data_IF_823587029216
#
_entry.id   IF_823587029216
#
_cell.length_a   1.000
_cell.length_b   1.000
_cell.length_c   1.000
_cell.angle_alpha   90.00
_cell.angle_beta   90.00
_cell.angle_gamma   90.00
#
_symmetry.space_group_name_H-M   'P 1'
#
loop_
_entity.id
_entity.type
_entity.pdbx_description
1 polymer ?
#
# COMPACT_ATOMS: atom_id res chain seq x y z
N UNK A 1 15.78 8.72 12.09
CA UNK A 1 14.44 8.51 10.92
C UNK A 1 13.43 7.98 11.94
N UNK A 2 12.74 9.05 12.09
CA UNK A 2 11.33 8.22 12.89
C UNK A 2 10.22 7.73 12.41
N UNK A 3 9.90 8.16 10.98
CA UNK A 3 8.64 7.96 10.23
C UNK A 3 9.08 7.28 8.71
N UNK A 4 9.32 5.93 7.96
CA UNK A 4 9.46 5.50 6.74
C UNK A 4 7.88 5.76 6.30
N UNK A 5 7.38 6.53 5.05
CA UNK A 5 6.70 5.93 4.29
C UNK A 5 7.09 5.50 2.85
N UNK A 6 6.66 3.88 2.98
CA UNK A 6 7.00 3.24 1.84
C UNK A 6 6.26 3.15 0.63
N UNK A 7 5.77 4.11 -0.21
CA UNK A 7 5.20 4.67 -1.52
C UNK A 7 5.43 4.25 -2.52
N UNK A 8 7.26 4.22 -2.67
CA UNK A 8 7.19 3.63 -4.24
C UNK A 8 7.08 2.59 -4.52
N UNK A 9 6.50 2.76 -6.08
CA UNK A 9 5.47 1.25 -6.34
C UNK A 9 5.61 1.25 -8.12
N UNK A 10 5.27 -0.12 -8.79
CA UNK A 10 5.12 -0.24 -10.23
C UNK A 10 3.93 -1.17 -10.49
N UNK A 11 3.52 -0.66 -11.66
CA UNK A 11 2.77 -2.11 -12.35
C UNK A 11 3.02 -2.41 -13.51
N UNK A 12 3.04 -3.57 -14.05
CA UNK A 12 3.09 -4.55 -15.27
C UNK A 12 2.07 -4.99 -15.80
N UNK A 13 0.95 -4.70 -15.86
CA UNK A 13 -0.44 -5.53 -15.94
C UNK A 13 -0.10 -6.10 -17.29
N UNK A 14 -0.74 -7.42 -17.51
CA UNK A 14 -1.13 -8.24 -18.45
C UNK A 14 -1.37 -9.34 -17.72
N UNK A 15 -2.33 -10.38 -18.60
CA UNK A 15 -2.84 -11.55 -18.10
C UNK A 15 -1.62 -12.54 -18.14
N UNK A 16 -1.98 -13.45 -17.13
CA UNK A 16 -1.11 -14.05 -16.44
C UNK A 16 -0.39 -15.10 -17.80
N UNK A 17 -1.10 -15.40 -18.29
CA UNK A 17 -0.45 -16.42 -19.38
C UNK A 17 0.48 -15.75 -20.36
N UNK A 18 0.31 -14.31 -20.66
CA UNK A 18 0.68 -13.56 -21.41
C UNK A 18 2.09 -12.90 -20.39
N UNK A 19 1.92 -13.22 -19.13
CA UNK A 19 3.10 -12.28 -18.15
C UNK A 19 4.70 -13.01 -18.08
N UNK A 20 5.02 -12.05 -18.47
CA UNK A 20 6.81 -12.10 -18.59
C UNK A 20 7.31 -12.33 -17.52
N UNK A 21 8.58 -13.49 -16.94
CA UNK A 21 8.83 -13.49 -15.75
C UNK A 21 9.42 -12.35 -15.54
N UNK A 22 10.60 -11.29 -16.06
CA UNK A 22 11.23 -9.88 -16.10
C UNK A 22 9.98 -9.27 -15.69
N UNK A 23 8.78 -9.26 -16.05
CA UNK A 23 7.62 -8.00 -15.50
C UNK A 23 7.17 -8.19 -14.36
N UNK A 24 7.19 -9.71 -14.15
CA UNK A 24 6.68 -10.41 -12.66
C UNK A 24 8.32 -9.96 -11.52
N UNK A 25 9.31 -10.49 -11.91
CA UNK A 25 10.32 -9.87 -11.38
C UNK A 25 10.46 -8.72 -11.06
N UNK A 26 10.29 -7.66 -11.62
CA UNK A 26 10.60 -5.84 -11.59
C UNK A 26 9.26 -5.69 -10.31
N UNK A 27 8.41 -5.67 -10.67
CA UNK A 27 7.49 -5.13 -9.80
C UNK A 27 7.73 -6.54 -8.17
N UNK A 28 7.97 -7.47 -8.25
CA UNK A 28 8.28 -7.81 -6.94
C UNK A 28 9.44 -7.25 -6.00
N UNK A 29 10.25 -6.77 -7.17
CA UNK A 29 11.55 -6.23 -6.32
C UNK A 29 11.43 -4.57 -5.89
N UNK A 30 10.53 -3.98 -6.62
CA UNK A 30 10.34 -3.18 -6.76
C UNK A 30 9.15 -2.52 -5.39
N UNK A 31 8.13 -2.57 -5.86
CA UNK A 31 7.10 -3.02 -4.46
C UNK A 31 7.51 -3.87 -3.25
N UNK A 32 7.68 -5.22 -3.52
CA UNK A 32 7.54 -5.69 -1.94
C UNK A 32 9.30 -6.07 -1.32
N UNK A 33 10.32 -6.57 -2.42
CA UNK A 33 11.34 -6.60 -1.73
C UNK A 33 11.87 -5.13 -1.56
N UNK A 34 11.91 -4.07 -2.15
CA UNK A 34 12.15 -2.38 -1.53
C UNK A 34 12.20 -2.27 -0.38
N UNK A 35 10.18 -2.61 -0.10
CA UNK A 35 9.55 -2.73 1.30
C UNK A 35 10.14 -3.23 2.21
N UNK A 36 10.72 -4.37 2.07
CA UNK A 36 11.68 -4.96 2.94
C UNK A 36 12.93 -4.25 3.09
N UNK A 37 13.53 -3.93 2.20
CA UNK A 37 14.78 -3.23 2.72
C UNK A 37 14.81 -2.11 3.30
N UNK A 38 14.20 -1.71 2.66
CA UNK A 38 14.06 -0.08 3.57
C UNK A 38 13.33 -0.46 4.97
N UNK A 39 12.54 -1.12 5.13
CA UNK A 39 12.47 -1.16 6.61
C UNK A 39 13.29 -1.90 7.64
N UNK A 40 13.99 -2.94 6.63
CA UNK A 40 14.93 -3.62 7.55
C UNK A 40 16.17 -2.42 7.96
N UNK A 41 16.03 -1.66 7.31
CA UNK A 41 17.15 -0.51 7.55
C UNK A 41 16.76 0.79 8.72
N UNK A 42 15.46 0.75 8.64
CA UNK A 42 14.99 1.98 9.70
C UNK A 42 14.46 1.00 10.88
N UNK A 43 14.52 -0.43 11.08
CA UNK A 43 14.38 -1.19 12.40
C UNK A 43 15.09 -0.59 13.41
N UNK A 44 16.77 -0.64 13.03
CA UNK A 44 17.66 -0.67 13.94
C UNK A 44 17.56 0.44 14.96
N UNK A 45 17.28 1.69 14.50
CA UNK A 45 17.54 2.55 14.88
C UNK A 45 15.95 2.94 15.26
N UNK A 46 14.70 2.74 15.11
CA UNK A 46 13.31 3.31 15.65
C UNK A 46 13.67 1.83 17.35
N UNK A 47 14.15 1.08 16.84
CA UNK A 47 13.98 -0.36 17.98
C UNK A 47 14.93 0.55 19.37
N UNK A 48 16.17 1.00 19.06
CA UNK A 48 16.99 1.67 19.72
C UNK A 48 16.15 2.99 20.42
N UNK A 49 15.77 3.62 19.71
CA UNK A 49 15.13 4.84 20.13
C UNK A 49 13.39 5.17 20.82
N UNK A 50 12.96 3.05 20.82
CA UNK A 50 11.79 3.16 21.37
C UNK A 50 10.77 4.19 20.81
N UNK A 51 10.35 4.16 20.02
CA UNK A 51 9.90 5.09 18.94
C UNK A 51 10.11 5.01 17.03
N UNK A 52 9.50 4.55 17.00
CA UNK A 52 9.03 4.65 15.07
C UNK A 52 8.03 4.39 14.44
N UNK A 53 7.62 4.85 13.43
CA UNK A 53 6.48 5.09 12.21
C UNK A 53 6.58 3.98 11.22
N UNK A 54 6.27 2.91 11.02
CA UNK A 54 6.53 2.39 9.12
C UNK A 54 5.14 2.07 8.71
N UNK A 55 5.19 2.71 7.29
CA UNK A 55 3.59 3.01 6.89
C UNK A 55 4.02 2.52 5.22
N UNK A 56 3.61 1.62 5.20
CA UNK A 56 3.30 0.72 3.36
C UNK A 56 2.49 1.05 2.85
N UNK A 57 2.40 1.64 1.62
CA UNK A 57 1.24 1.71 0.75
C UNK A 57 0.99 0.93 -0.12
N UNK A 58 0.44 0.13 0.34
CA UNK A 58 -0.35 -1.18 -0.31
C UNK A 58 -1.15 -0.84 -1.37
N UNK A 59 -2.54 -1.44 -1.89
CA UNK A 59 -3.57 -1.34 -2.69
C UNK A 59 -4.51 -2.17 -2.33
N UNK A 60 -6.02 -1.61 -2.68
CA UNK A 60 -7.36 -2.27 -2.53
C UNK A 60 -6.70 -3.59 -3.44
N UNK A 61 -6.11 -3.91 -4.78
CA UNK A 61 -5.83 -5.18 -5.46
C UNK A 61 -4.93 -5.73 -4.65
N UNK A 62 -4.45 -5.80 -3.91
CA UNK A 62 -3.75 -5.93 -2.51
C UNK A 62 -4.64 -7.29 -1.71
N UNK A 63 -5.77 -6.78 -1.97
CA UNK A 63 -7.25 -7.42 -1.14
C UNK A 63 -7.95 -8.38 -2.18
N UNK A 64 -8.20 -7.14 -2.60
CA UNK A 64 -9.69 -8.05 -3.82
C UNK A 64 -8.99 -8.77 -5.16
N UNK A 65 -7.67 -8.51 -5.40
CA UNK A 65 -7.40 -8.98 -6.97
C UNK A 65 -7.60 -7.96 -7.91
N UNK A 66 -7.07 -8.18 -9.17
CA UNK A 66 -8.06 -7.68 -10.12
C UNK A 66 -6.93 -8.50 -11.21
N UNK A 67 -7.78 -8.45 -12.31
CA UNK A 67 -7.78 -9.05 -13.93
C UNK A 67 -6.58 -8.87 -14.24
N UNK A 68 -5.55 -9.29 -14.88
CA UNK A 68 -4.45 -8.87 -15.43
C UNK A 68 -2.82 -8.14 -14.33
N UNK A 69 -3.46 -8.26 -13.04
CA UNK A 69 -2.37 -7.70 -11.89
C UNK A 69 -2.02 -8.72 -10.93
N UNK A 70 -1.74 -9.71 -11.57
CA UNK A 70 -1.07 -10.98 -10.51
C UNK A 70 0.16 -10.92 -9.92
N UNK A 71 1.16 -10.13 -10.43
CA UNK A 71 2.35 -9.72 -9.82
C UNK A 71 1.87 -8.77 -8.88
N UNK A 72 1.30 -7.30 -9.44
CA UNK A 72 0.86 -6.57 -7.97
C UNK A 72 0.31 -6.81 -7.46
N UNK A 73 -0.80 -7.24 -7.12
CA UNK A 73 -1.84 -8.08 -6.12
C UNK A 73 -0.81 -8.68 -5.48
N UNK A 74 0.01 -9.76 -5.40
CA UNK A 74 0.94 -10.43 -4.98
C UNK A 74 1.82 -9.64 -4.29
N UNK A 75 2.32 -8.45 -4.95
CA UNK A 75 3.50 -7.73 -4.29
C UNK A 75 2.53 -7.14 -3.08
N UNK A 76 1.17 -6.14 -3.30
CA UNK A 76 1.20 -5.25 -2.58
C UNK A 76 0.30 -6.54 -1.78
N UNK A 77 -0.55 -7.38 -1.48
CA UNK A 77 -0.49 -8.72 -0.91
C UNK A 77 0.38 -9.19 0.30
N UNK A 78 1.48 -9.31 -0.32
CA UNK A 78 2.71 -9.48 0.64
C UNK A 78 3.16 -8.45 1.36
N UNK A 79 2.85 -6.97 0.90
CA UNK A 79 3.35 -5.95 1.91
C UNK A 79 2.18 -6.28 3.01
N UNK A 80 1.11 -6.47 2.99
CA UNK A 80 -0.01 -6.69 4.42
C UNK A 80 -0.01 -7.47 4.66
N UNK A 81 0.76 -8.78 4.25
CA UNK A 81 1.25 -10.15 5.49
C UNK A 81 2.80 -9.64 5.81
N UNK A 82 3.05 -8.94 5.34
CA UNK A 82 4.80 -8.59 6.00
C UNK A 82 4.76 -7.40 7.06
N UNK A 83 3.97 -6.63 6.80
CA UNK A 83 3.28 -5.74 7.69
C UNK A 83 2.76 -6.11 9.53
N UNK A 84 2.21 -7.07 9.25
CA UNK A 84 1.57 -7.89 10.28
C UNK A 84 2.45 -8.58 10.95
N UNK A 85 3.45 -9.71 10.46
CA UNK A 85 4.51 -9.93 11.15
C UNK A 85 5.42 -8.85 11.66
N UNK A 86 5.82 -8.07 11.23
CA UNK A 86 6.82 -6.94 11.53
C UNK A 86 5.99 -6.37 12.55
N UNK A 87 4.96 -5.94 13.24
CA UNK A 87 4.28 -5.25 13.92
C UNK A 87 4.66 -6.17 15.11
N UNK A 88 4.37 -7.51 15.02
CA UNK A 88 4.65 -8.21 16.44
C UNK A 88 5.80 -8.02 16.49
N UNK A 89 6.98 -8.19 16.26
CA UNK A 89 8.14 -8.40 16.93
C UNK A 89 8.62 -7.11 17.30
N UNK A 90 8.13 -5.86 17.12
CA UNK A 90 8.80 -4.80 17.28
C UNK A 90 7.74 -4.12 18.10
N UNK A 91 6.49 -4.35 18.27
CA UNK A 91 4.98 -3.39 19.13
C UNK A 91 5.60 -3.14 20.54
N UNK A 92 6.10 -3.89 21.23
CA UNK A 92 7.09 -3.91 22.93
C UNK A 92 8.28 -2.76 22.69
N UNK A 93 8.25 -2.51 21.45
CA UNK A 93 9.48 -0.98 21.53
C UNK A 93 8.70 0.18 20.91
N UNK A 94 7.32 0.39 20.95
CA UNK A 94 7.04 1.34 20.55
C UNK A 94 7.12 1.84 19.46
N UNK A 95 7.37 0.82 18.46
CA UNK A 95 7.44 1.03 16.77
C UNK A 95 5.89 0.49 16.17
N UNK A 96 5.39 1.00 15.55
CA UNK A 96 4.40 0.63 14.92
C UNK A 96 4.45 0.59 13.44
N UNK A 97 3.69 -0.35 12.78
CA UNK A 97 3.94 -0.71 11.39
C UNK A 97 2.54 -1.08 10.40
N UNK A 98 2.07 -0.03 9.77
CA UNK A 98 1.07 -0.25 9.27
C UNK A 98 0.87 -0.17 7.63
N UNK A 99 0.00 -0.72 7.14
CA UNK A 99 -0.53 -0.57 5.52
C UNK A 99 -1.63 0.62 5.09
N UNK A 100 -1.46 1.48 4.31
CA UNK A 100 -3.06 1.79 4.00
C UNK A 100 -3.10 0.74 2.38
N UNK A 101 -4.31 0.74 2.12
CA UNK A 101 -4.89 0.80 1.00
C UNK A 101 -5.59 1.93 -0.13
N UNK A 102 -5.13 2.40 -0.79
CA UNK A 102 -5.79 3.11 -1.99
C UNK A 102 -6.44 1.83 -2.73
N UNK A 103 -7.63 3.17 -2.94
CA UNK A 103 -8.64 2.72 -4.02
C UNK A 103 -8.01 3.06 -5.96
N UNK A 104 -9.02 3.82 -5.81
CA UNK A 104 -8.45 4.46 -7.08
C UNK A 104 -8.85 6.01 -7.08
N UNK A 105 -7.12 6.83 -7.37
CA UNK A 105 -6.78 7.81 -6.75
C UNK A 105 -6.57 8.83 -7.93
N UNK A 106 -7.04 9.86 -8.03
CA UNK A 106 -6.43 11.11 -9.84
C UNK A 106 -5.30 11.38 -9.43
N UNK A 107 -4.77 11.05 -10.46
CA UNK A 107 -3.17 10.94 -10.86
C UNK A 107 -2.53 10.97 -12.65
N UNK A 108 -1.79 11.46 -12.32
CA UNK A 108 -0.88 11.61 -13.95
C UNK A 108 -1.49 10.20 -14.66
N UNK A 109 -1.21 9.28 -13.80
CA UNK A 109 -1.23 7.99 -14.26
C UNK A 109 -3.24 7.22 -14.78
N UNK A 110 -3.94 8.08 -14.42
CA UNK A 110 -5.40 8.15 -14.05
C UNK A 110 -6.06 9.25 -15.26
N UNK A 111 -5.00 9.70 -15.82
CA UNK A 111 -5.28 11.11 -16.97
C UNK A 111 -5.18 10.15 -18.17
N UNK A 112 -4.39 9.14 -18.49
CA UNK A 112 -4.42 8.35 -19.40
C UNK A 112 -6.00 7.26 -19.69
N UNK A 113 -6.75 7.70 -19.41
CA UNK A 113 -8.10 6.87 -19.51
C UNK A 113 -9.19 7.73 -20.53
N UNK A 114 -9.82 6.42 -20.77
CA UNK A 114 -10.91 7.31 -21.78
C UNK A 114 -12.28 7.22 -20.79
N UNK A 115 -12.95 7.48 -21.40
CA UNK A 115 -14.25 8.38 -20.57
C UNK A 115 -15.03 6.91 -20.50
N UNK A 116 -15.22 5.61 -21.00
CA UNK A 116 -15.86 4.75 -20.97
C UNK A 116 -15.18 3.40 -19.50
N UNK A 117 -13.84 4.06 -19.51
CA UNK A 117 -13.03 3.28 -18.28
C UNK A 117 -12.80 4.51 -17.21
N UNK A 118 -13.24 5.52 -17.26
CA UNK A 118 -13.57 5.96 -16.08
C UNK A 118 -14.89 6.05 -15.44
N UNK A 119 -15.89 5.85 -16.51
CA UNK A 119 -17.19 5.61 -15.44
C UNK A 119 -17.26 4.30 -15.06
N UNK A 120 -16.24 3.07 -15.96
CA UNK A 120 -16.25 1.65 -15.56
C UNK A 120 -15.60 1.56 -14.55
N UNK A 121 -15.25 2.64 -13.99
CA UNK A 121 -14.31 2.39 -12.74
C UNK A 121 -15.64 3.43 -11.25
N UNK A 122 -15.98 4.73 -11.57
CA UNK A 122 -16.82 5.57 -10.89
C UNK A 122 -17.92 4.64 -10.88
N UNK A 123 -18.21 3.70 -11.64
CA UNK A 123 -19.46 2.41 -11.03
C UNK A 123 -19.19 1.76 -10.10
N UNK A 124 -18.01 1.17 -9.79
CA UNK A 124 -17.57 0.38 -8.73
C UNK A 124 -17.16 1.52 -7.62
N UNK A 125 -16.82 2.81 -7.10
CA UNK A 125 -16.75 3.06 -6.28
C UNK A 125 -18.08 3.74 -5.45
N UNK A 126 -18.84 3.48 -4.29
CA UNK A 126 -19.84 3.50 -3.69
C UNK A 126 -19.81 5.48 -3.40
N UNK A 127 -18.80 6.33 -3.35
CA UNK A 127 -18.68 7.59 -2.89
C UNK A 127 -18.72 8.74 -4.59
N UNK A 128 -18.97 7.52 -5.33
CA UNK A 128 -19.27 8.20 -6.22
C UNK A 128 -17.90 8.92 -7.59
N UNK A 129 -17.26 9.15 -6.82
CA UNK A 129 -15.93 9.93 -7.16
C UNK A 129 -14.38 8.88 -6.98
N UNK A 130 -13.45 9.21 -7.43
CA UNK A 130 -11.97 9.05 -7.27
C UNK A 130 -11.41 9.54 -6.18
N UNK A 131 -10.61 9.09 -5.35
CA UNK A 131 -9.92 9.68 -4.13
C UNK A 131 -8.91 10.67 -4.90
N UNK A 132 -8.34 11.78 -4.14
CA UNK A 132 -7.17 12.62 -4.28
C UNK A 132 -5.83 11.96 -3.60
N UNK A 133 -4.56 12.38 -4.09
CA UNK A 133 -3.35 12.15 -3.35
C UNK A 133 -2.97 12.71 -1.57
N UNK A 134 -4.00 13.64 -2.03
CA UNK A 134 -4.32 14.02 -0.24
C UNK A 134 -5.44 13.56 0.37
N UNK A 135 -5.81 12.76 0.39
CA UNK A 135 -6.86 11.26 0.65
C UNK A 135 -5.90 10.57 1.31
N UNK A 136 -5.00 9.98 0.98
CA UNK A 136 -3.41 9.04 1.05
C UNK A 136 -2.71 9.95 2.04
N UNK A 137 -2.29 11.06 1.43
CA UNK A 137 -1.61 11.83 2.54
C UNK A 137 -2.14 11.82 3.94
N UNK A 138 -3.29 12.44 3.96
CA UNK A 138 -4.50 12.51 5.65
C UNK A 138 -4.28 11.15 6.16
N UNK A 139 -4.29 9.86 5.78
CA UNK A 139 -4.38 9.06 6.40
C UNK A 139 -2.76 8.21 6.64
N UNK A 140 -1.49 8.82 6.08
CA UNK A 140 -0.50 8.26 6.16
C UNK A 140 0.01 9.61 7.67
N UNK A 141 -0.23 10.87 7.86
CA UNK A 141 -0.44 11.73 8.48
C UNK A 141 -0.85 11.10 9.55
N UNK A 142 -2.43 10.71 10.10
CA UNK A 142 -2.82 10.12 10.82
C UNK A 142 -1.93 9.13 11.18
N UNK A 143 -1.61 8.24 10.72
CA UNK A 143 -0.76 6.66 10.82
C UNK A 143 0.45 6.98 11.57
N UNK A 144 1.09 8.29 11.14
CA UNK A 144 2.60 8.67 11.67
C UNK A 144 2.07 9.66 12.94
N UNK A 145 1.12 9.96 13.55
CA UNK A 145 0.84 10.63 14.41
C UNK A 145 1.16 9.72 15.64
N UNK A 146 0.78 10.28 17.26
CA UNK A 146 0.52 9.84 18.47
C UNK A 146 -0.65 9.02 18.52
N UNK A 147 -1.72 9.69 18.02
CA UNK A 147 -3.15 9.32 17.94
C UNK A 147 -3.39 8.05 17.54
N UNK A 148 -2.68 7.79 16.31
CA UNK A 148 -2.26 6.26 15.98
C UNK A 148 -1.31 5.29 16.80
N UNK A 149 -0.63 5.75 18.33
CA UNK A 149 0.35 5.10 18.89
C UNK A 149 -0.13 3.34 19.82
N UNK A 150 -1.52 3.44 19.21
CA UNK A 150 -2.46 1.75 19.34
C UNK A 150 -2.61 1.12 18.35
N UNK A 151 -2.02 1.96 17.02
CA UNK A 151 -2.09 0.80 15.64
C UNK A 151 -1.04 0.48 15.39
N UNK A 152 -1.61 -1.16 15.07
CA UNK A 152 -0.09 -1.66 14.84
C UNK A 152 -0.84 -3.03 13.95
N UNK A 153 0.02 -3.38 12.67
CA UNK A 153 -0.40 -4.48 11.95
C UNK A 153 -1.80 -4.15 11.09
N UNK A 154 -2.10 -3.00 11.21
CA UNK A 154 -3.64 -2.78 10.37
C UNK A 154 -3.30 -2.52 8.86
N UNK A 155 -3.74 -2.04 8.21
CA UNK A 155 -4.29 -1.77 6.87
C UNK A 155 -5.60 -1.10 6.83
N UNK A 156 -5.21 -0.05 6.78
CA UNK A 156 -5.88 1.13 6.56
C UNK A 156 -6.85 1.63 4.80
N UNK A 157 -8.20 1.25 5.24
CA UNK A 157 -8.59 1.13 3.40
C UNK A 157 -8.91 2.57 3.37
N UNK A 158 -8.50 3.32 2.18
CA UNK A 158 -8.98 4.77 1.67
C UNK A 158 -9.19 4.37 0.52
N UNK A 159 -10.73 3.99 -0.10
CA UNK A 159 -11.06 3.49 -1.38
C UNK A 159 -12.64 3.90 -1.91
N UNK A 160 -13.20 4.37 -0.99
CA UNK A 160 -14.41 5.17 -1.14
C UNK A 160 -15.61 4.10 -1.04
N UNK A 161 -15.13 3.36 -0.76
CA UNK A 161 -16.41 2.12 -0.54
C UNK A 161 -16.06 0.80 -1.49
N UNK A 162 -14.88 0.77 -2.12
CA UNK A 162 -14.79 0.16 -3.44
C UNK A 162 -15.00 -1.48 -3.28
N UNK A 163 -13.94 -1.22 -1.54
CA UNK A 163 -14.17 -2.74 -0.88
C UNK A 163 -14.37 -2.07 0.33
N UNK A 164 -15.25 -3.77 0.73
CA UNK A 164 -15.25 -3.75 2.54
C UNK A 164 -14.82 -4.67 3.45
N UNK A 165 -14.01 -4.52 4.18
CA UNK A 165 -13.62 -6.26 4.70
C UNK A 165 -13.31 -5.84 6.49
#
# INVERSE_FOLDING_TARGET
LDILVANAGVTRDTLMMMMKPDKWDEVIKINLTAYFRLTKAALRGMTKQRFGRIIGVTSIVGVTGNAGQANYAASKAGMIGMTKSLAQEVARRNVTVNCIAPGFIATAMTEGLNEQQCEAILGKIPAGAMGKADDIAAAAVYLASDEANYMTGQTLHVNGGMAMI
#
